data_IF_163524004707
#
_entry.id   IF_163524004707
#
_cell.length_a   1.000
_cell.length_b   1.000
_cell.length_c   1.000
_cell.angle_alpha   90.00
_cell.angle_beta   90.00
_cell.angle_gamma   90.00
#
_symmetry.space_group_name_H-M   'P 1'
#
loop_
_entity.id
_entity.type
_entity.pdbx_description
1 polymer ?
#
# COMPACT_ATOMS: atom_id res chain seq x y z
N UNK A 1 -5.95 -2.94 -14.12
CA UNK A 1 -6.24 -4.52 -14.16
C UNK A 1 -7.16 -5.09 -12.51
N UNK A 2 -7.71 -6.41 -12.46
CA UNK A 2 -8.04 -6.83 -11.48
C UNK A 2 -6.79 -7.25 -11.05
N UNK A 3 -6.00 -7.18 -9.61
CA UNK A 3 -5.21 -7.53 -8.97
C UNK A 3 -5.76 -8.12 -7.70
N UNK A 4 -7.61 -8.44 -7.51
CA UNK A 4 -8.00 -9.00 -6.21
C UNK A 4 -7.37 -8.54 -4.65
N UNK A 5 -6.87 -6.90 -4.70
CA UNK A 5 -6.11 -6.37 -3.74
C UNK A 5 -8.00 -5.72 -2.79
N UNK A 6 -8.84 -5.44 -3.46
CA UNK A 6 -9.59 -4.81 -2.97
C UNK A 6 -10.20 -5.29 -1.67
N UNK A 7 -9.96 -3.97 -0.70
CA UNK A 7 -10.69 -4.68 0.81
C UNK A 7 -9.52 -5.50 1.46
N UNK A 8 -8.36 -5.89 1.11
CA UNK A 8 -7.53 -6.49 1.80
C UNK A 8 -6.56 -5.70 2.96
N UNK A 9 -5.67 -6.09 3.61
CA UNK A 9 -5.00 -5.30 4.64
C UNK A 9 -3.83 -5.36 4.44
N UNK A 10 -2.80 -4.38 4.02
CA UNK A 10 -1.56 -4.75 3.76
C UNK A 10 -0.24 -3.66 4.66
N UNK A 11 0.43 -4.17 5.23
CA UNK A 11 1.95 -3.59 6.14
C UNK A 11 2.85 -3.30 5.07
N UNK A 12 3.45 -1.94 5.10
CA UNK A 12 4.32 -1.21 4.22
C UNK A 12 5.27 -0.59 4.80
N UNK A 13 6.87 -1.02 5.65
CA UNK A 13 7.05 -0.62 6.10
C UNK A 13 8.22 0.43 5.24
N UNK A 14 9.02 1.54 5.90
CA UNK A 14 9.78 2.16 5.40
C UNK A 14 9.31 3.32 4.08
N UNK A 15 7.90 3.43 4.82
CA UNK A 15 6.92 3.73 3.57
C UNK A 15 7.06 5.59 4.32
N UNK A 16 7.97 6.14 4.91
CA UNK A 16 7.52 7.67 4.72
C UNK A 16 7.97 8.32 3.91
N UNK A 17 8.70 7.84 3.10
CA UNK A 17 9.88 8.62 1.30
C UNK A 17 9.53 7.80 0.42
N UNK A 18 10.03 8.02 -0.72
CA UNK A 18 10.70 7.10 -1.79
C UNK A 18 9.83 5.87 -2.15
N UNK A 19 10.26 4.98 -2.54
CA UNK A 19 9.88 3.41 -3.04
C UNK A 19 8.92 3.40 -2.11
N UNK A 20 9.06 3.00 -0.91
CA UNK A 20 7.96 2.50 0.15
C UNK A 20 6.92 3.61 0.14
N UNK A 21 6.70 4.86 0.20
CA UNK A 21 5.76 5.58 -0.11
C UNK A 21 4.83 5.08 -1.40
N UNK A 22 6.05 5.16 -2.41
CA UNK A 22 5.33 4.72 -4.02
C UNK A 22 4.49 3.24 -3.91
N UNK A 23 4.89 2.50 -3.25
CA UNK A 23 4.02 1.54 -3.05
C UNK A 23 3.09 1.31 -2.04
N UNK A 24 3.35 2.19 -0.46
CA UNK A 24 1.78 2.13 -0.33
C UNK A 24 0.75 2.86 -1.38
N UNK A 25 1.03 4.03 -2.14
CA UNK A 25 0.01 4.72 -3.12
C UNK A 25 -0.36 3.95 -3.61
N UNK A 26 0.55 2.91 -4.41
CA UNK A 26 0.02 2.10 -5.34
C UNK A 26 -1.32 1.26 -4.82
N UNK A 27 -1.05 0.29 -3.31
CA UNK A 27 -1.91 -0.51 -2.91
C UNK A 27 -3.22 -0.03 -2.49
N UNK A 28 -3.12 1.16 -1.86
CA UNK A 28 -4.05 2.31 -1.41
C UNK A 28 -5.57 2.34 -3.03
N UNK A 29 -4.50 2.58 -4.29
CA UNK A 29 -5.06 3.28 -5.27
C UNK A 29 -6.21 1.67 -5.48
N UNK A 30 -5.48 0.60 -5.81
CA UNK A 30 -6.24 -1.33 -5.28
C UNK A 30 -6.88 -1.50 -4.38
N UNK A 31 -7.17 -0.54 -3.47
CA UNK A 31 -8.55 -0.46 -2.47
C UNK A 31 -7.70 -1.24 -1.30
N UNK A 32 -6.36 -1.48 -1.00
CA UNK A 32 -5.90 -2.01 0.37
C UNK A 32 -6.02 -1.22 0.83
N UNK A 33 -6.55 -1.66 2.79
CA UNK A 33 -6.73 -1.21 3.89
C UNK A 33 -4.88 -1.05 4.55
N UNK A 34 -4.30 -0.02 4.88
CA UNK A 34 -2.47 0.43 4.63
C UNK A 34 -2.63 0.49 6.16
N UNK A 35 -1.28 0.00 6.60
CA UNK A 35 -0.70 0.35 8.17
C UNK A 35 0.84 0.37 7.30
N UNK A 36 1.08 1.76 7.66
CA UNK A 36 2.81 2.38 7.40
C UNK A 36 3.55 2.36 8.50
N UNK A 37 4.47 1.88 8.61
CA UNK A 37 5.39 2.14 9.44
C UNK A 37 6.67 2.99 8.34
N UNK A 38 7.29 4.07 9.14
CA UNK A 38 8.32 4.73 8.91
C UNK A 38 9.72 4.34 8.74
#
# INVERSE_FOLDING_TARGET
MDLGLQGKRALVMGASKGLGRSVADALAREGCHLVISG
#
